data_IF_864097215942
#
_entry.id   IF_864097215942
#
_cell.length_a   1.000
_cell.length_b   1.000
_cell.length_c   1.000
_cell.angle_alpha   90.00
_cell.angle_beta   90.00
_cell.angle_gamma   90.00
#
_symmetry.space_group_name_H-M   'P 1'
#
loop_
_entity.id
_entity.type
_entity.pdbx_description
1 polymer ?
#
# COMPACT_ATOMS: atom_id res chain seq x y z
N UNK A 1 -4.60 -13.91 -1.19
CA UNK A 1 -4.16 -12.41 -0.75
C UNK A 1 -4.92 -11.95 0.44
N UNK A 2 -4.52 -11.83 1.49
CA UNK A 2 -5.64 -11.16 2.72
C UNK A 2 -4.95 -9.88 2.62
N UNK A 3 -5.93 -8.68 2.71
CA UNK A 3 -5.79 -7.70 3.39
C UNK A 3 -5.45 -7.66 4.85
N UNK A 4 -4.40 -6.70 4.85
CA UNK A 4 -3.43 -6.52 6.29
C UNK A 4 -4.13 -4.95 6.37
N UNK A 5 -4.41 -4.10 6.20
CA UNK A 5 -5.00 -2.95 5.95
C UNK A 5 -5.70 -1.84 4.92
N UNK A 6 -6.72 -1.39 5.29
CA UNK A 6 -7.18 -0.66 4.50
C UNK A 6 -7.73 0.98 5.29
N UNK A 7 -7.64 2.07 4.31
CA UNK A 7 -7.79 3.55 5.10
C UNK A 7 -8.51 3.67 3.43
N UNK A 8 -9.05 5.50 3.88
CA UNK A 8 -9.38 6.57 2.92
C UNK A 8 -9.66 8.01 3.70
N UNK A 9 -9.05 8.45 2.33
CA UNK A 9 -9.63 9.89 2.66
C UNK A 9 -10.11 10.82 1.52
N UNK A 10 -11.12 11.72 1.83
CA UNK A 10 -11.39 12.92 0.98
C UNK A 10 -10.34 14.07 1.18
N UNK A 11 -9.92 14.48 -0.40
CA UNK A 11 -8.95 15.74 -0.36
C UNK A 11 -10.16 16.01 -1.33
N UNK A 12 -9.87 17.71 -1.19
CA UNK A 12 -10.35 18.57 -2.07
C UNK A 12 -9.46 19.26 -3.44
N UNK A 13 -8.21 18.37 -3.57
CA UNK A 13 -7.55 18.32 -4.96
C UNK A 13 -8.11 17.58 -5.83
N UNK A 14 -7.49 17.90 -6.98
CA UNK A 14 -8.61 17.34 -7.91
C UNK A 14 -7.31 16.01 -8.48
N UNK A 15 -7.90 14.95 -8.96
CA UNK A 15 -7.78 13.49 -9.05
C UNK A 15 -6.43 13.38 -9.84
N UNK A 16 -5.85 14.32 -11.05
CA UNK A 16 -4.60 13.87 -11.11
C UNK A 16 -3.28 14.43 -10.57
N UNK A 17 -4.01 15.35 -9.61
CA UNK A 17 -2.88 16.08 -8.21
C UNK A 17 -2.92 15.23 -7.17
N UNK A 18 -3.96 14.66 -7.15
CA UNK A 18 -4.06 13.70 -5.92
C UNK A 18 -3.10 12.05 -6.27
N UNK A 19 -3.28 11.83 -7.48
CA UNK A 19 -2.53 10.68 -7.59
C UNK A 19 -1.25 10.90 -8.10
N UNK A 20 -0.53 12.11 -8.54
CA UNK A 20 0.85 12.30 -8.53
C UNK A 20 1.11 12.23 -6.96
N UNK A 21 1.01 13.03 -6.14
CA UNK A 21 0.90 13.29 -4.91
C UNK A 21 1.18 11.82 -4.09
N UNK A 22 0.26 10.98 -4.31
CA UNK A 22 0.35 9.43 -3.70
C UNK A 22 0.83 8.96 -4.37
N UNK A 23 1.62 8.61 -5.76
CA UNK A 23 2.65 8.07 -6.30
C UNK A 23 4.03 9.11 -5.93
N UNK A 24 4.38 10.15 -5.88
CA UNK A 24 5.61 10.40 -5.44
C UNK A 24 5.58 10.08 -3.81
N UNK A 25 4.46 9.92 -3.04
CA UNK A 25 5.11 9.48 -1.61
C UNK A 25 5.02 8.52 -1.41
N UNK A 26 4.82 7.29 -2.28
CA UNK A 26 4.62 5.90 -2.48
C UNK A 26 6.04 4.98 -2.85
N UNK A 27 7.03 5.85 -4.01
CA UNK A 27 8.16 5.86 -4.52
C UNK A 27 9.25 6.37 -3.49
N UNK A 28 9.37 7.46 -2.91
CA UNK A 28 9.14 8.18 -1.52
C UNK A 28 10.06 7.40 -0.47
N UNK A 29 8.57 6.44 -0.10
CA UNK A 29 8.93 5.22 0.93
C UNK A 29 9.40 3.87 0.63
N UNK A 30 10.18 3.69 -0.77
CA UNK A 30 10.61 2.70 -0.93
C UNK A 30 10.01 2.27 -2.03
N UNK A 31 8.79 2.03 -2.13
CA UNK A 31 7.64 1.07 -2.93
C UNK A 31 7.68 1.10 -4.65
N UNK A 32 7.98 0.31 -5.05
CA UNK A 32 8.04 -0.10 -6.55
C UNK A 32 6.53 0.71 -7.10
N UNK A 33 6.05 1.77 -7.63
CA UNK A 33 4.70 1.49 -8.35
C UNK A 33 4.74 1.57 -9.64
N UNK A 34 4.03 0.33 -9.59
CA UNK A 34 3.54 -0.04 -11.33
C UNK A 34 2.68 0.83 -12.07
N UNK A 35 3.61 1.37 -12.82
CA UNK A 35 2.89 2.51 -14.03
C UNK A 35 2.26 1.83 -15.12
N UNK A 36 2.23 0.16 -15.15
CA UNK A 36 2.06 -0.47 -16.42
C UNK A 36 0.19 -1.48 -15.68
N UNK A 37 -0.46 -0.63 -14.90
CA UNK A 37 -1.86 -1.09 -14.26
C UNK A 37 -3.03 -0.49 -15.74
N UNK A 38 -2.62 -1.01 -16.72
CA UNK A 38 -3.57 -0.78 -17.91
C UNK A 38 -4.87 -0.98 -18.00
N UNK A 39 -5.98 -0.97 -17.06
CA UNK A 39 -7.23 -1.84 -16.88
C UNK A 39 -7.89 -0.69 -16.13
N UNK A 40 -7.33 0.19 -15.35
CA UNK A 40 -8.49 1.19 -14.70
C UNK A 40 -7.38 2.34 -14.25
N UNK A 41 -8.02 3.53 -15.10
CA UNK A 41 -6.92 4.77 -15.30
C UNK A 41 -7.52 5.64 -14.17
N UNK A 42 -8.13 5.31 -12.89
CA UNK A 42 -8.25 5.68 -11.88
C UNK A 42 -7.69 4.56 -10.63
N UNK A 43 -6.96 3.88 -10.49
CA UNK A 43 -6.14 2.73 -9.66
C UNK A 43 -4.54 2.66 -9.76
N UNK A 44 -3.68 3.05 -9.07
CA UNK A 44 -2.64 2.46 -8.23
C UNK A 44 -1.84 1.63 -7.71
N UNK A 45 -1.36 1.02 -8.39
CA UNK A 45 -0.81 -0.12 -7.49
C UNK A 45 1.45 -0.17 -7.23
N UNK A 46 1.38 -0.44 -6.17
CA UNK A 46 2.64 0.11 -5.50
C UNK A 46 3.17 -1.57 -4.62
N UNK A 47 4.50 -1.80 -4.98
CA UNK A 47 5.07 -3.18 -4.37
C UNK A 47 6.22 -2.97 -3.64
N UNK A 48 6.40 -3.29 -2.26
CA UNK A 48 7.12 -3.31 -1.30
C UNK A 48 7.70 -4.40 -0.65
N UNK A 49 8.68 -4.18 0.13
CA UNK A 49 9.36 -5.16 0.69
C UNK A 49 10.73 -6.35 -0.09
N UNK A 50 11.46 -7.22 0.97
CA UNK A 50 12.06 -8.11 0.60
C UNK A 50 11.68 -9.96 0.45
N UNK A 51 10.82 -9.79 -0.95
CA UNK A 51 10.52 -11.38 -0.76
C UNK A 51 11.59 -12.29 -0.64
N UNK A 52 12.68 -11.90 -1.25
CA UNK A 52 13.93 -13.06 -1.45
C UNK A 52 14.36 -13.19 0.22
N UNK A 53 14.44 -12.44 0.70
CA UNK A 53 15.36 -12.20 2.49
C UNK A 53 13.92 -12.61 3.20
N UNK A 54 12.94 -12.49 3.34
CA UNK A 54 11.56 -12.83 4.12
C UNK A 54 11.27 -14.67 3.91
N UNK A 55 11.78 -15.29 2.97
CA UNK A 55 11.60 -16.95 2.64
C UNK A 55 13.18 -17.36 2.79
N UNK A 56 13.90 -16.61 3.10
CA UNK A 56 15.01 -17.40 3.89
C UNK A 56 15.26 -17.33 5.33
N UNK A 57 14.90 -16.07 6.14
CA UNK A 57 15.21 -15.06 6.98
C UNK A 57 14.14 -15.41 7.88
N UNK A 58 12.39 -15.49 7.52
CA UNK A 58 11.61 -15.82 8.03
C UNK A 58 11.16 -13.85 8.54
N UNK A 59 10.19 -14.07 9.52
CA UNK A 59 9.66 -12.72 9.77
C UNK A 59 10.35 -12.25 11.21
N UNK A 60 10.73 -13.22 12.10
CA UNK A 60 11.12 -12.54 13.44
C UNK A 60 12.58 -12.01 12.96
N UNK A 61 13.10 -11.66 11.85
CA UNK A 61 14.51 -10.75 11.51
C UNK A 61 14.10 -10.07 10.41
N UNK A 62 12.98 -9.79 9.89
CA UNK A 62 12.40 -8.54 9.47
C UNK A 62 11.84 -7.49 10.16
N UNK A 63 12.44 -6.19 9.71
CA UNK A 63 11.47 -4.59 9.92
C UNK A 63 10.46 -4.60 8.96
N UNK A 64 9.29 -4.28 9.55
CA UNK A 64 8.08 -3.86 9.44
C UNK A 64 8.29 -3.30 7.58
N UNK A 65 9.20 -2.32 7.79
CA UNK A 65 9.49 -1.55 5.93
C UNK A 65 10.00 -2.44 4.99
N UNK A 66 10.65 -3.92 5.67
CA UNK A 66 10.91 -5.17 4.96
C UNK A 66 10.31 -6.30 4.52
N UNK A 67 8.91 -5.90 5.25
CA UNK A 67 7.58 -6.80 4.65
C UNK A 67 7.35 -6.90 3.16
N UNK A 68 7.06 -8.05 2.42
CA UNK A 68 6.48 -8.22 1.48
C UNK A 68 5.16 -7.72 1.53
N UNK A 69 4.58 -6.38 0.78
CA UNK A 69 3.59 -5.65 0.86
C UNK A 69 3.06 -5.25 -0.66
N UNK A 70 1.66 -5.57 -0.28
CA UNK A 70 1.04 -4.58 -2.01
C UNK A 70 0.21 -3.73 -1.49
N UNK A 71 0.46 -2.53 -2.16
CA UNK A 71 -0.79 -1.25 -2.06
C UNK A 71 -1.69 -1.13 -3.28
N UNK A 72 -2.50 -1.14 -2.82
CA UNK A 72 -3.74 -0.61 -4.35
C UNK A 72 -4.27 0.62 -3.84
N UNK A 73 -4.50 1.07 -4.46
CA UNK A 73 -4.56 2.40 -4.02
C UNK A 73 -5.47 3.06 -5.03
N UNK A 74 -7.26 3.35 -5.09
CA UNK A 74 -8.15 3.86 -6.12
C UNK A 74 -8.97 5.03 -5.93
N UNK A 75 -9.29 5.64 -6.64
CA UNK A 75 -8.86 7.32 -6.69
C UNK A 75 -10.31 7.28 -7.09
N UNK A 76 -11.70 7.92 -6.65
CA UNK A 76 -12.95 8.35 -7.63
C UNK A 76 -12.93 9.72 -6.93
N UNK A 77 -13.97 10.24 -7.72
CA UNK A 77 -14.33 11.56 -7.93
C UNK A 77 -15.64 11.67 -7.12
N UNK A 78 -15.82 12.67 -5.97
CA UNK A 78 -17.23 12.80 -5.41
C UNK A 78 -17.93 14.35 -5.34
N UNK A 79 -18.57 14.55 -4.74
CA UNK A 79 -19.25 15.67 -4.54
C UNK A 79 -18.33 16.71 -3.91
N UNK A 80 -17.33 16.07 -2.95
CA UNK A 80 -16.71 16.59 -1.70
C UNK A 80 -15.81 16.94 -2.08
N UNK A 81 -15.06 16.24 -3.09
CA UNK A 81 -13.91 16.33 -3.85
C UNK A 81 -13.37 14.68 -4.24
N UNK A 82 -12.34 14.89 -4.02
CA UNK A 82 -11.47 13.35 -4.45
C UNK A 82 -11.30 12.38 -3.57
N UNK A 83 -12.33 11.34 -3.26
CA UNK A 83 -11.88 10.04 -2.52
C UNK A 83 -10.96 8.81 -3.12
N UNK A 84 -9.64 8.87 -1.67
CA UNK A 84 -8.55 8.01 -2.38
C UNK A 84 -8.36 7.02 -1.26
N UNK A 85 -8.77 5.55 -1.64
CA UNK A 85 -8.96 4.82 -1.07
C UNK A 85 -7.75 3.85 -1.46
N UNK A 86 -7.18 3.09 -0.26
CA UNK A 86 -6.13 2.63 -0.51
C UNK A 86 -6.22 0.80 0.63
N UNK A 87 -5.73 -0.01 -0.36
CA UNK A 87 -5.84 -1.44 0.26
C UNK A 87 -4.53 -2.20 0.36
N UNK A 88 -3.92 -2.30 1.41
CA UNK A 88 -2.77 -3.25 1.77
C UNK A 88 -3.19 -4.98 1.79
N UNK A 89 -2.38 -5.77 0.94
CA UNK A 89 -2.47 -7.26 1.05
C UNK A 89 -1.37 -7.64 0.77
N UNK A 90 -0.59 -8.51 1.77
CA UNK A 90 0.58 -9.79 1.87
C UNK A 90 0.73 -10.21 0.37
N UNK A 91 2.04 -9.70 0.13
CA UNK A 91 2.63 -10.09 -1.46
C UNK A 91 2.96 -11.62 -0.91
N UNK A 92 3.25 -12.68 -0.27
CA UNK A 92 4.16 -13.64 0.39
C UNK A 92 3.80 -14.59 -0.79
N UNK A 93 2.30 -15.03 -1.18
CA UNK A 93 2.18 -15.77 -2.22
C UNK A 93 0.86 -16.88 -1.28
N UNK A 94 0.51 -17.37 -2.41
CA UNK A 94 -0.52 -18.61 -2.50
C UNK A 94 0.32 -20.33 -1.18
N UNK A 95 -0.64 -19.63 -0.20
CA UNK A 95 -0.03 -21.16 0.83
C UNK A 95 0.35 -20.83 2.28
N UNK A 96 0.88 -19.49 2.06
CA UNK A 96 1.25 -19.06 3.35
C UNK A 96 -0.24 -17.85 4.15
N UNK A 97 -0.55 -18.63 5.14
CA UNK A 97 -1.64 -17.96 6.08
C UNK A 97 -1.27 -16.76 7.27
N UNK A 98 -2.06 -15.94 6.73
CA UNK A 98 -1.67 -14.83 8.89
C UNK A 98 -2.14 -15.77 9.56
N UNK A 99 -1.35 -15.83 10.95
CA UNK A 99 -1.18 -16.32 12.08
C UNK A 99 -0.57 -17.31 12.24
N UNK A 100 -0.47 -18.27 11.41
CA UNK A 100 0.78 -19.40 11.67
C UNK A 100 1.99 -19.01 11.29
N UNK A 101 2.66 -18.41 10.71
CA UNK A 101 3.87 -17.96 9.96
C UNK A 101 4.15 -16.54 10.11
N UNK A 102 2.97 -16.23 9.54
CA UNK A 102 2.79 -13.95 9.78
C UNK A 102 2.56 -13.55 10.93
N UNK A 103 3.17 -12.83 11.41
CA UNK A 103 2.31 -11.83 12.73
C UNK A 103 1.70 -10.83 12.07
N UNK A 104 0.39 -10.97 12.20
CA UNK A 104 -0.48 -9.96 11.71
C UNK A 104 -0.70 -8.96 12.42
N UNK A 105 0.25 -8.55 13.46
CA UNK A 105 0.07 -7.16 14.20
C UNK A 105 1.44 -6.31 13.50
N UNK A 106 2.40 -7.12 12.97
CA UNK A 106 3.37 -6.40 12.18
C UNK A 106 3.08 -5.98 10.59
N UNK A 107 2.30 -6.93 9.82
CA UNK A 107 2.24 -6.55 8.96
C UNK A 107 0.65 -5.47 8.81
N UNK A 108 -0.26 -5.84 10.11
CA UNK A 108 -0.96 -4.44 10.02
C UNK A 108 -0.61 -3.25 9.92
N UNK A 109 0.82 -3.02 11.11
CA UNK A 109 2.18 -1.94 11.07
C UNK A 109 2.62 -1.77 10.26
N UNK A 110 2.80 -2.38 9.20
CA UNK A 110 3.27 -2.07 7.87
C UNK A 110 2.74 -1.71 6.88
N UNK A 111 1.31 -2.14 7.43
CA UNK A 111 -0.41 -1.24 5.79
C UNK A 111 -0.15 -0.23 6.12
N UNK A 112 -0.34 -0.13 7.21
CA UNK A 112 -0.56 1.11 8.44
C UNK A 112 0.60 2.51 8.12
N UNK A 113 1.75 2.00 7.91
CA UNK A 113 2.83 3.04 8.05
C UNK A 113 2.81 3.61 6.12
N UNK A 114 2.41 2.28 5.30
CA UNK A 114 2.43 2.34 3.78
C UNK A 114 1.27 3.75 3.69
N UNK A 115 -0.22 3.04 4.42
CA UNK A 115 -1.14 4.20 4.42
C UNK A 115 -0.54 5.62 4.25
N UNK A 116 -0.10 5.85 5.78
CA UNK A 116 0.01 6.92 5.86
C UNK A 116 1.10 7.61 5.55
N UNK A 117 1.81 7.21 4.96
CA UNK A 117 3.18 8.05 3.82
C UNK A 117 2.04 7.86 2.48
N UNK A 118 1.32 7.33 2.02
CA UNK A 118 0.88 7.17 0.79
C UNK A 118 -0.18 8.63 1.38
N UNK A 119 -0.85 8.84 1.73
CA UNK A 119 -1.92 10.01 2.14
C UNK A 119 -1.36 11.21 2.73
N UNK A 120 0.18 11.16 3.26
CA UNK A 120 1.04 12.26 3.74
C UNK A 120 0.72 13.59 2.37
N UNK A 121 0.01 14.67 3.40
CA UNK A 121 -0.24 15.96 2.35
C UNK A 121 -1.62 15.81 1.47
N UNK A 122 -2.39 14.79 1.39
CA UNK A 122 -3.90 14.66 1.17
C UNK A 122 -4.63 15.28 1.80
N UNK A 123 -4.34 15.56 3.25
CA UNK A 123 -5.17 16.38 4.39
C UNK A 123 -4.84 18.04 4.23
N UNK A 124 -5.65 18.83 3.96
CA UNK A 124 -5.62 20.35 4.11
C UNK A 124 -5.69 20.62 5.45
#
# INVERSE_FOLDING_TARGET
>A
MTICAEGSITTSMSLDDAKALVHTNLEAAGLKVDSDSDSDADALAGKGGKLLKYRLLGIWFMHTDELPIRVDVEFSETEAGTLVSAEIHDRQGVGIQLGQVLDPDKYEAAGQAAIAEAFKGLTS
#
